data_IF_551985885656
#
_entry.id   IF_551985885656
#
_cell.length_a   1.000
_cell.length_b   1.000
_cell.length_c   1.000
_cell.angle_alpha   90.00
_cell.angle_beta   90.00
_cell.angle_gamma   90.00
#
_symmetry.space_group_name_H-M   'P 1'
#
loop_
_entity.id
_entity.type
_entity.pdbx_description
1 polymer ?
#
# COMPACT_ATOMS: atom_id res chain seq x y z
N UNK A 1 11.29 -12.24 20.51
CA UNK A 1 10.65 -12.58 19.69
C UNK A 1 9.40 -11.28 19.52
N UNK A 2 8.47 -10.83 18.66
CA UNK A 2 7.70 -10.02 18.78
C UNK A 2 6.37 -10.68 17.67
N UNK A 3 5.31 -9.94 18.07
CA UNK A 3 4.16 -10.71 16.82
C UNK A 3 3.35 -9.63 16.29
N UNK A 4 2.90 -9.58 15.27
CA UNK A 4 1.98 -8.51 14.67
C UNK A 4 0.98 -8.90 13.54
N UNK A 5 0.32 -7.84 13.27
CA UNK A 5 -0.76 -8.06 12.48
C UNK A 5 -0.30 -6.95 11.40
N UNK A 6 -0.54 -7.61 10.30
CA UNK A 6 -0.07 -6.61 9.14
C UNK A 6 -0.49 -6.98 7.46
N UNK A 7 -1.01 -6.43 6.85
CA UNK A 7 -1.58 -6.85 5.24
C UNK A 7 -2.77 -7.91 5.62
N UNK A 8 -3.91 -8.58 6.84
CA UNK A 8 -4.67 -9.24 6.84
C UNK A 8 -3.95 -10.33 7.51
N UNK A 9 -2.19 -10.85 7.68
CA UNK A 9 -1.34 -11.38 8.09
C UNK A 9 -0.87 -11.54 9.31
N UNK A 10 -0.98 -12.87 10.33
CA UNK A 10 -0.17 -12.90 11.61
C UNK A 10 1.08 -12.86 11.17
N UNK A 11 1.95 -12.28 12.00
CA UNK A 11 3.76 -12.35 11.76
C UNK A 11 4.24 -12.21 12.60
N UNK A 12 5.07 -13.49 12.75
CA UNK A 12 6.41 -13.11 13.83
C UNK A 12 7.83 -13.08 12.82
N UNK A 13 8.35 -12.10 14.19
CA UNK A 13 9.53 -11.25 14.03
C UNK A 13 10.44 -11.41 15.03
N UNK A 14 11.73 -11.75 14.61
CA UNK A 14 12.72 -11.30 15.54
C UNK A 14 13.42 -9.87 15.31
N UNK A 15 12.74 -9.11 14.52
CA UNK A 15 13.09 -7.89 14.49
C UNK A 15 11.95 -6.94 15.07
N UNK A 16 11.85 -5.86 15.93
CA UNK A 16 10.93 -4.79 16.37
C UNK A 16 10.51 -4.08 14.99
N UNK A 17 9.38 -4.01 14.81
CA UNK A 17 8.59 -3.01 13.87
C UNK A 17 7.17 -2.12 14.96
N UNK A 18 8.10 -1.04 15.15
CA UNK A 18 7.19 0.05 15.67
C UNK A 18 6.15 0.56 14.58
N UNK A 19 5.98 0.59 13.11
CA UNK A 19 4.82 0.34 11.99
C UNK A 19 4.20 -0.67 12.34
N UNK A 20 4.26 -1.21 12.86
CA UNK A 20 3.16 -2.35 12.38
C UNK A 20 2.23 -2.47 13.82
N UNK A 21 0.76 -3.03 14.10
CA UNK A 21 -0.16 -3.49 14.85
C UNK A 21 0.84 -4.76 16.11
N UNK A 22 1.13 -4.60 16.97
CA UNK A 22 0.89 -5.78 18.06
C UNK A 22 0.41 -6.37 18.04
N UNK A 23 0.49 -7.91 18.57
CA UNK A 23 -0.39 -8.58 18.72
C UNK A 23 -0.13 -9.57 20.06
N UNK A 24 -0.77 -10.43 20.84
CA UNK A 24 -0.54 -11.58 21.66
C UNK A 24 0.21 -12.74 20.95
N UNK A 25 1.33 -13.16 21.90
CA UNK A 25 1.57 -14.36 21.27
C UNK A 25 0.40 -15.45 20.42
N UNK A 26 0.70 -16.29 19.56
CA UNK A 26 0.14 -16.90 18.80
C UNK A 26 0.36 -18.02 18.12
N UNK A 27 -0.55 -19.29 18.03
CA UNK A 27 0.64 -20.58 17.13
C UNK A 27 0.21 -20.63 15.72
N UNK A 28 -0.86 -19.59 15.54
CA UNK A 28 -1.19 -19.32 14.10
C UNK A 28 -0.50 -18.46 13.41
N UNK A 29 0.70 -18.94 13.13
CA UNK A 29 1.29 -17.89 12.11
C UNK A 29 1.66 -18.11 10.71
N UNK A 30 1.30 -16.75 9.95
CA UNK A 30 1.16 -16.61 8.52
C UNK A 30 2.78 -16.30 7.78
N UNK A 31 3.56 -15.25 9.00
CA UNK A 31 4.87 -15.14 8.05
C UNK A 31 5.62 -14.96 9.08
N UNK A 32 7.06 -16.06 9.00
CA UNK A 32 8.29 -15.56 10.14
C UNK A 32 9.27 -14.71 9.12
N UNK A 33 9.62 -13.91 10.23
CA UNK A 33 10.78 -13.16 9.96
C UNK A 33 12.02 -13.53 10.52
N UNK A 34 13.47 -13.55 10.23
CA UNK A 34 14.39 -14.02 10.73
C UNK A 34 15.65 -13.09 10.30
N UNK A 35 16.50 -12.91 11.53
CA UNK A 35 18.10 -12.91 11.23
C UNK A 35 18.58 -14.01 10.45
N UNK A 36 19.45 -14.00 9.46
CA UNK A 36 20.38 -15.18 8.98
C UNK A 36 20.96 -14.48 7.56
N UNK A 37 21.88 -15.60 7.13
CA UNK A 37 22.66 -15.40 6.12
C UNK A 37 22.01 -15.91 4.66
N UNK A 38 21.90 -15.00 4.06
CA UNK A 38 20.65 -15.08 2.37
C UNK A 38 21.74 -15.91 1.41
N UNK A 39 21.34 -17.36 1.44
CA UNK A 39 22.34 -18.50 0.49
C UNK A 39 22.09 -18.02 -0.61
N UNK A 40 22.82 -17.41 -1.99
CA UNK A 40 22.09 -16.95 -3.07
C UNK A 40 23.37 -17.66 -4.48
N UNK A 41 22.40 -19.03 -4.87
CA UNK A 41 23.31 -19.17 -6.23
C UNK A 41 22.34 -18.84 -7.14
N UNK A 42 21.26 -17.48 -7.21
CA UNK A 42 20.55 -17.63 -8.01
C UNK A 42 20.94 -16.14 -9.07
N UNK A 43 20.71 -16.26 -10.49
CA UNK A 43 21.07 -15.31 -11.30
C UNK A 43 19.81 -13.77 -11.02
N UNK A 44 20.71 -12.86 -11.24
CA UNK A 44 19.69 -11.63 -10.90
C UNK A 44 19.01 -11.07 -12.14
N UNK A 45 17.54 -11.05 -12.10
CA UNK A 45 16.97 -10.60 -13.40
C UNK A 45 16.54 -8.95 -13.47
N UNK A 46 16.84 -8.02 -12.52
CA UNK A 46 16.15 -6.84 -12.90
C UNK A 46 16.87 -5.68 -11.81
N UNK A 47 17.61 -4.80 -12.39
CA UNK A 47 17.86 -3.94 -11.60
C UNK A 47 16.90 -2.62 -11.77
N UNK A 48 16.66 -2.00 -11.21
CA UNK A 48 16.65 -0.84 -10.81
C UNK A 48 17.46 0.16 -9.27
N UNK A 49 17.57 0.93 -9.98
CA UNK A 49 18.55 2.20 -9.12
C UNK A 49 19.62 1.40 -8.02
N UNK A 50 20.38 1.13 -8.54
CA UNK A 50 21.71 0.06 -7.12
C UNK A 50 21.10 -1.00 -6.45
N UNK A 51 19.65 -1.37 -6.82
CA UNK A 51 19.45 -2.53 -6.33
C UNK A 51 18.85 -4.00 -7.03
N UNK A 52 19.44 -4.47 -7.00
CA UNK A 52 19.17 -5.72 -7.38
C UNK A 52 17.67 -7.10 -7.04
N UNK A 53 17.07 -6.96 -7.81
CA UNK A 53 15.69 -8.18 -7.19
C UNK A 53 15.78 -9.18 -8.42
N UNK A 54 15.69 -10.16 -7.76
CA UNK A 54 15.36 -11.75 -8.22
C UNK A 54 14.24 -12.20 -8.20
N UNK A 55 12.76 -12.56 -9.08
CA UNK A 55 11.59 -13.03 -8.77
C UNK A 55 12.09 -14.81 -9.24
N UNK A 56 11.46 -15.36 -8.72
CA UNK A 56 11.33 -16.85 -8.93
C UNK A 56 9.79 -16.96 -8.60
N UNK A 57 9.17 -18.65 -8.92
CA UNK A 57 8.06 -18.94 -8.60
C UNK A 57 7.60 -18.86 -7.58
N UNK A 58 8.42 -19.21 -6.41
CA UNK A 58 8.29 -19.15 -5.22
C UNK A 58 9.05 -18.43 -4.09
N UNK A 59 10.19 -17.49 -4.86
CA UNK A 59 11.15 -17.16 -4.16
C UNK A 59 11.15 -15.58 -4.82
N UNK A 60 11.90 -14.77 -3.94
CA UNK A 60 11.96 -13.78 -4.29
C UNK A 60 13.43 -13.21 -3.38
N UNK A 61 14.43 -12.49 -4.07
CA UNK A 61 15.63 -11.52 -3.46
C UNK A 61 15.78 -9.84 -3.84
N UNK A 62 15.88 -9.31 -2.88
CA UNK A 62 16.00 -8.01 -3.20
C UNK A 62 17.39 -7.31 -2.37
N UNK A 63 18.44 -7.50 -2.88
CA UNK A 63 19.54 -6.95 -2.50
C UNK A 63 19.30 -5.38 -2.48
N UNK A 64 19.57 -4.30 -1.76
CA UNK A 64 19.66 -3.07 -1.06
C UNK A 64 21.40 -3.06 -0.63
N UNK A 65 22.05 -2.39 -1.59
CA UNK A 65 23.63 -2.02 -0.99
C UNK A 65 23.57 -1.40 0.08
N UNK A 66 24.32 -1.50 1.25
CA UNK A 66 24.45 -0.48 2.59
C UNK A 66 23.58 -1.00 3.32
N UNK A 67 22.40 -1.40 2.78
CA UNK A 67 21.47 -1.71 3.91
C UNK A 67 21.20 -3.34 4.41
N UNK A 68 20.75 -4.19 3.44
CA UNK A 68 20.35 -5.48 3.70
C UNK A 68 20.32 -6.06 2.31
N UNK A 69 20.74 -7.78 2.44
CA UNK A 69 19.86 -8.33 1.32
C UNK A 69 18.70 -9.21 2.51
N UNK A 70 17.74 -9.30 1.55
CA UNK A 70 16.25 -10.06 1.44
C UNK A 70 15.94 -11.27 1.40
N UNK A 71 15.36 -12.11 1.80
CA UNK A 71 15.00 -13.73 0.73
C UNK A 71 13.36 -14.11 0.89
N UNK A 72 12.33 -14.06 0.39
CA UNK A 72 11.24 -14.50 0.71
C UNK A 72 11.10 -15.49 0.43
N UNK A 73 10.12 -16.28 0.67
CA UNK A 73 10.43 -17.91 0.16
C UNK A 73 8.51 -18.23 0.78
N UNK A 74 8.01 -18.81 -0.56
CA UNK A 74 6.68 -19.76 -0.45
C UNK A 74 5.50 -19.27 0.14
N UNK A 75 5.61 -17.96 0.41
CA UNK A 75 4.49 -16.59 1.25
C UNK A 75 4.51 -16.50 2.55
N UNK A 76 5.70 -17.51 2.80
CA UNK A 76 5.39 -17.66 4.78
C UNK A 76 6.89 -17.30 5.40
N UNK A 77 8.29 -17.37 4.46
CA UNK A 77 9.23 -17.09 5.12
C UNK A 77 9.62 -15.69 4.65
N UNK A 78 10.63 -14.77 5.54
CA UNK A 78 11.58 -14.21 5.10
C UNK A 78 12.69 -13.76 5.74
N UNK A 79 13.88 -14.30 5.13
CA UNK A 79 15.35 -13.73 5.78
C UNK A 79 15.77 -12.89 5.66
N UNK A 80 16.26 -12.19 6.52
CA UNK A 80 16.88 -10.61 6.46
C UNK A 80 18.25 -10.77 6.80
N UNK A 81 19.41 -10.69 6.02
CA UNK A 81 20.92 -10.30 6.20
C UNK A 81 21.51 -8.92 5.98
N UNK A 82 21.19 -7.91 7.18
CA UNK A 82 21.35 -6.91 7.69
C UNK A 82 22.77 -6.40 7.66
N UNK A 83 23.48 -5.45 7.10
CA UNK A 83 24.47 -5.26 6.93
C UNK A 83 24.95 -4.82 8.35
N UNK A 84 26.28 -4.75 9.01
CA UNK A 84 26.56 -4.29 10.34
C UNK A 84 25.85 -2.78 10.66
N UNK A 85 25.83 -2.24 11.70
CA UNK A 85 25.74 -0.85 12.04
C UNK A 85 24.75 0.37 11.16
N UNK A 86 23.86 -0.97 10.34
CA UNK A 86 22.84 -0.55 9.49
C UNK A 86 21.59 0.55 10.70
N UNK A 87 21.36 1.63 10.32
CA UNK A 87 19.70 2.02 10.72
C UNK A 87 18.74 0.86 10.39
N UNK A 88 18.30 0.50 11.28
CA UNK A 88 17.04 -0.34 11.39
C UNK A 88 15.47 -0.51 10.80
N UNK A 89 15.75 1.34 10.25
CA UNK A 89 14.12 2.27 9.76
C UNK A 89 14.66 2.01 8.64
N UNK A 90 15.54 1.60 8.20
CA UNK A 90 15.57 1.42 6.64
C UNK A 90 15.81 -0.32 6.15
N UNK A 91 16.04 -1.04 6.91
CA UNK A 91 16.30 -2.40 6.66
C UNK A 91 14.25 -2.11 6.99
N UNK A 92 13.81 -2.09 8.03
CA UNK A 92 12.24 -2.12 8.10
C UNK A 92 11.19 -1.54 7.01
N UNK A 93 11.68 -0.49 6.62
CA UNK A 93 11.22 0.06 5.00
C UNK A 93 11.15 -0.37 3.89
N UNK A 94 12.37 -1.31 3.62
CA UNK A 94 12.51 -2.08 2.45
C UNK A 94 12.15 -3.37 2.16
N UNK A 95 11.38 -3.70 3.53
CA UNK A 95 11.03 -5.20 3.80
C UNK A 95 9.56 -4.96 3.97
N UNK A 96 8.98 -4.00 4.58
CA UNK A 96 7.38 -3.64 4.52
C UNK A 96 6.98 -3.09 3.19
N UNK A 97 7.86 -2.56 2.42
CA UNK A 97 7.43 -1.98 0.83
C UNK A 97 7.69 -2.73 -0.33
N UNK A 98 8.62 -3.87 0.37
CA UNK A 98 9.25 -4.50 -1.19
C UNK A 98 9.15 -6.02 -0.82
N UNK A 99 9.94 -6.88 -0.09
CA UNK A 99 9.21 -7.94 0.68
C UNK A 99 8.36 -8.56 1.07
N UNK A 100 7.38 -7.86 1.96
CA UNK A 100 6.04 -8.13 2.02
C UNK A 100 5.01 -8.35 0.70
N UNK A 101 5.19 -7.22 -0.44
CA UNK A 101 4.73 -7.21 -1.57
C UNK A 101 5.17 -8.76 -2.33
N UNK A 102 6.24 -9.36 -2.35
CA UNK A 102 6.72 -10.51 -2.81
C UNK A 102 5.98 -11.71 -2.28
N UNK A 103 6.05 -11.82 -0.98
CA UNK A 103 5.01 -12.29 0.00
C UNK A 103 3.49 -12.71 -0.23
N UNK A 104 2.86 -11.58 -0.28
CA UNK A 104 1.67 -11.00 -0.61
C UNK A 104 1.01 -11.86 -2.19
N UNK A 105 2.30 -11.90 -3.03
CA UNK A 105 2.19 -12.08 -4.42
C UNK A 105 2.07 -13.23 -4.79
N UNK A 106 3.22 -14.28 -3.63
CA UNK A 106 3.44 -15.48 -3.36
C UNK A 106 1.98 -16.11 -2.73
N UNK A 107 1.43 -15.63 -2.39
CA UNK A 107 0.51 -16.28 -1.20
C UNK A 107 -0.93 -15.48 -2.49
N UNK A 108 -0.82 -15.27 -3.72
CA UNK A 108 -2.09 -14.63 -4.62
C UNK A 108 -2.95 -13.73 -4.18
N UNK A 109 -2.30 -12.69 -3.25
CA UNK A 109 -2.83 -12.15 -2.76
C UNK A 109 -2.22 -10.55 -3.47
N UNK A 110 -2.79 -9.61 -4.32
CA UNK A 110 -2.27 -8.54 -5.49
C UNK A 110 -2.53 -7.48 -4.55
N UNK A 111 -1.48 -6.59 -3.93
CA UNK A 111 -1.97 -5.55 -3.11
C UNK A 111 -2.28 -4.24 -4.50
N UNK A 112 -2.79 -3.63 -3.88
CA UNK A 112 -3.40 -2.21 -4.69
C UNK A 112 -2.78 -1.26 -4.22
N UNK A 113 -2.00 0.08 -4.96
CA UNK A 113 -1.29 1.27 -4.72
C UNK A 113 -2.35 2.19 -4.36
N UNK A 114 -2.82 2.17 -3.15
CA UNK A 114 -3.78 3.07 -2.53
C UNK A 114 -4.05 3.61 -1.48
N UNK A 115 -4.26 4.74 -1.00
CA UNK A 115 -4.99 5.26 0.63
C UNK A 115 -6.36 5.13 0.54
N UNK A 116 -7.04 4.72 1.30
CA UNK A 116 -8.51 4.22 1.75
C UNK A 116 -8.87 5.01 2.98
N UNK A 117 -10.31 5.77 3.10
CA UNK A 117 -10.83 6.14 3.84
C UNK A 117 -12.09 4.95 4.39
N UNK A 118 -12.48 4.92 5.42
CA UNK A 118 -13.09 4.54 5.86
C UNK A 118 -14.81 5.18 6.02
N UNK A 119 -15.70 4.96 5.56
CA UNK A 119 -17.15 5.25 5.46
C UNK A 119 -18.45 4.06 5.90
N UNK A 120 -18.36 4.04 7.50
CA UNK A 120 -19.32 3.14 7.66
C UNK A 120 -18.52 1.57 7.66
N UNK A 121 -18.89 0.72 7.54
CA UNK A 121 -18.91 -0.62 6.58
C UNK A 121 -18.32 -0.72 5.35
N UNK A 122 -17.70 0.45 5.00
CA UNK A 122 -17.68 0.83 2.58
C UNK A 122 -16.33 1.56 3.02
N UNK A 123 -15.48 1.35 1.84
CA UNK A 123 -14.08 1.87 2.17
C UNK A 123 -14.59 2.81 0.57
N UNK A 124 -13.39 4.10 0.61
CA UNK A 124 -13.78 4.65 -0.49
C UNK A 124 -12.02 4.60 -0.94
N UNK A 125 -11.24 4.32 -1.87
CA UNK A 125 -10.31 4.04 -2.23
C UNK A 125 -9.79 4.92 -2.84
N UNK A 126 -8.16 5.64 -3.06
CA UNK A 126 -7.59 7.02 -3.70
C UNK A 126 -6.90 6.10 -4.03
N UNK A 127 -6.08 5.91 -5.78
CA UNK A 127 -5.56 5.78 -6.13
C UNK A 127 -4.89 6.67 -7.17
N UNK A 128 -3.38 6.30 -7.77
CA UNK A 128 -2.84 7.57 -8.28
C UNK A 128 -1.09 7.30 -8.37
N UNK A 129 -0.57 7.95 -9.39
CA UNK A 129 1.30 7.75 -9.07
C UNK A 129 1.55 8.97 -8.36
N UNK A 130 2.84 8.38 -7.58
CA UNK A 130 3.16 8.77 -6.74
C UNK A 130 3.30 10.61 -7.13
N UNK A 131 3.11 11.13 -6.06
CA UNK A 131 3.31 13.03 -6.41
C UNK A 131 1.90 13.31 -7.38
N UNK A 132 0.75 11.97 -7.24
CA UNK A 132 0.00 12.92 -7.65
C UNK A 132 -1.29 13.84 -6.47
N UNK A 133 -1.11 13.92 -5.56
CA UNK A 133 -1.61 14.05 -4.20
C UNK A 133 -2.74 13.50 -3.24
N UNK A 134 -2.16 11.87 -3.49
CA UNK A 134 -3.02 10.66 -2.77
C UNK A 134 -2.96 11.31 -1.40
N UNK A 135 -1.88 11.48 -0.78
CA UNK A 135 -1.61 11.42 0.54
C UNK A 135 -1.80 12.90 1.21
N UNK A 136 -2.39 14.04 0.04
CA UNK A 136 -2.40 15.60 0.75
C UNK A 136 -4.15 15.64 0.23
N UNK A 137 -4.74 14.46 -0.53
CA UNK A 137 -6.08 14.27 -0.35
C UNK A 137 -7.07 13.66 1.28
N UNK A 138 -6.03 12.78 0.99
CA UNK A 138 -6.08 11.68 2.56
C UNK A 138 -5.81 12.68 3.60
N UNK A 139 -5.11 13.60 3.73
CA UNK A 139 -4.91 14.62 5.05
C UNK A 139 -6.30 15.76 4.81
N UNK A 140 -6.27 16.19 3.76
CA UNK A 140 -7.58 16.98 3.56
C UNK A 140 -8.68 16.20 4.30
N UNK A 141 -8.94 14.98 4.13
CA UNK A 141 -10.26 13.92 4.41
C UNK A 141 -10.54 13.56 5.80
N UNK A 142 -9.16 13.28 6.46
CA UNK A 142 -9.02 13.30 7.66
C UNK A 142 -9.51 14.58 8.60
N UNK A 143 -8.51 15.91 7.90
CA UNK A 143 -9.16 17.16 8.54
C UNK A 143 -10.72 17.30 8.63
N UNK A 144 -11.61 16.63 7.77
CA UNK A 144 -13.31 16.55 7.86
C UNK A 144 -13.50 15.90 8.61
N UNK A 145 -13.27 14.78 9.42
CA UNK A 145 -13.29 13.66 10.30
C UNK A 145 -13.62 12.23 9.67
N UNK A 146 -13.13 12.11 8.50
CA UNK A 146 -13.04 10.46 7.85
C UNK A 146 -12.28 10.33 8.51
N UNK A 147 -12.48 8.99 8.99
CA UNK A 147 -11.32 7.52 9.30
C UNK A 147 -10.18 7.36 8.48
N UNK A 148 -9.15 6.93 8.37
CA UNK A 148 -8.35 6.05 7.92
C UNK A 148 -8.75 4.49 7.63
N UNK A 149 -8.62 4.08 6.34
CA UNK A 149 -8.41 2.37 6.80
C UNK A 149 -7.18 2.07 6.27
N UNK A 150 -6.28 2.84 5.52
CA UNK A 150 -5.03 2.30 4.57
C UNK A 150 -4.11 3.61 4.03
N UNK A 151 -3.27 3.60 4.22
CA UNK A 151 -2.37 4.28 3.17
C UNK A 151 -1.30 3.79 2.98
N UNK A 152 -1.20 4.00 1.38
CA UNK A 152 -0.08 3.56 0.19
C UNK A 152 -0.54 2.06 0.00
N UNK A 153 -0.95 1.32 0.94
CA UNK A 153 -1.12 -0.53 0.36
C UNK A 153 -2.44 -1.13 0.72
N UNK A 154 -3.46 -0.93 0.03
CA UNK A 154 -5.10 -2.37 -0.10
C UNK A 154 -4.95 -3.42 -0.24
N UNK A 155 -5.32 -4.61 0.55
CA UNK A 155 -4.94 -5.49 0.50
C UNK A 155 -6.07 -6.51 0.36
N UNK A 156 -6.49 -6.19 -1.10
CA UNK A 156 -7.96 -7.60 -1.77
C UNK A 156 -7.72 -8.80 -1.50
N UNK A 157 -8.79 -9.30 -1.38
CA UNK A 157 -9.18 -10.16 -0.96
C UNK A 157 -10.95 -10.95 -1.41
N UNK A 158 -10.64 -11.71 -2.36
CA UNK A 158 -11.81 -12.65 -2.85
C UNK A 158 -12.23 -13.66 -2.13
N UNK A 159 -13.81 -13.60 -1.21
CA UNK A 159 -14.33 -15.07 -0.50
C UNK A 159 -14.85 -16.02 -1.69
N UNK A 160 -15.63 -17.24 -1.07
CA UNK A 160 -16.01 -18.16 -2.03
C UNK A 160 -17.31 -17.65 -2.79
N UNK A 161 -17.86 -16.29 -2.60
CA UNK A 161 -19.09 -16.12 -3.37
C UNK A 161 -18.69 -14.90 -4.47
N UNK A 162 -16.82 -14.75 -4.05
CA UNK A 162 -16.67 -13.65 -5.32
C UNK A 162 -16.80 -12.59 -4.64
N UNK A 163 -16.87 -12.21 -4.08
CA UNK A 163 -17.12 -10.52 -3.01
C UNK A 163 -15.60 -10.18 -2.82
N UNK A 164 -15.41 -9.39 -2.93
CA UNK A 164 -13.69 -8.99 -2.56
C UNK A 164 -13.98 -8.01 -1.27
N UNK A 165 -13.18 -8.84 -0.79
CA UNK A 165 -12.79 -7.27 0.37
C UNK A 165 -11.53 -6.74 0.50
N UNK A 166 -10.99 -6.06 1.32
CA UNK A 166 -9.92 -5.22 2.35
C UNK A 166 -9.59 -5.41 3.11
N UNK A 167 -8.11 -5.77 3.34
CA UNK A 167 -7.18 -5.61 4.46
C UNK A 167 -6.58 -4.07 4.61
N UNK A 168 -6.95 -3.54 5.21
CA UNK A 168 -5.58 -2.40 5.70
C UNK A 168 -4.00 -2.94 5.83
N UNK A 169 -3.01 -2.56 5.11
CA UNK A 169 -1.64 -2.71 5.36
C UNK A 169 -1.25 -2.80 6.88
N UNK A 170 -1.19 -1.61 7.58
CA UNK A 170 -0.23 -1.60 8.84
C UNK A 170 -0.70 0.38 9.16
N UNK A 171 -0.61 0.35 10.24
CA UNK A 171 -0.91 1.76 10.78
C UNK A 171 0.06 2.84 10.72
N UNK A 172 0.14 3.42 9.41
CA UNK A 172 1.05 4.02 9.03
C UNK A 172 0.78 4.99 8.52
N UNK A 173 0.77 6.27 8.03
CA UNK A 173 0.39 6.87 7.02
C UNK A 173 1.73 7.79 6.64
N UNK A 174 1.98 8.32 5.43
CA UNK A 174 3.11 8.69 4.93
C UNK A 174 2.86 10.42 4.29
N UNK A 175 3.81 11.18 4.52
CA UNK A 175 3.49 12.64 4.30
C UNK A 175 4.18 13.22 3.82
N UNK A 176 4.47 14.05 2.89
CA UNK A 176 5.93 14.72 2.71
C UNK A 176 5.66 16.34 3.28
N UNK A 177 7.09 16.48 3.69
CA UNK A 177 6.52 17.83 4.66
C UNK A 177 5.94 18.75 4.15
N UNK A 178 5.37 18.88 2.81
CA UNK A 178 4.65 19.95 2.35
C UNK A 178 3.30 19.60 2.42
N UNK A 179 2.64 18.66 3.01
CA UNK A 179 1.68 17.93 3.03
C UNK A 179 1.35 18.49 4.48
N UNK A 180 2.58 18.04 5.57
CA UNK A 180 2.46 18.34 6.85
C UNK A 180 2.40 20.00 7.33
N UNK A 181 3.23 20.77 6.79
CA UNK A 181 3.13 22.13 6.54
C UNK A 181 1.93 22.86 6.23
N UNK A 182 1.08 22.09 5.12
CA UNK A 182 -0.12 22.61 4.98
C UNK A 182 -1.70 22.22 5.55
N UNK A 183 -1.20 21.27 6.88
CA UNK A 183 -1.94 20.45 7.88
C UNK A 183 -1.56 20.04 8.99
N UNK A 184 -1.35 21.26 9.65
CA UNK A 184 -1.36 21.67 10.82
C UNK A 184 -1.33 20.81 11.97
N UNK A 185 -3.04 20.23 12.25
CA UNK A 185 -3.37 19.57 12.99
C UNK A 185 -2.94 17.64 12.76
N UNK A 186 -2.27 17.47 12.10
CA UNK A 186 -1.47 15.99 11.73
C UNK A 186 -0.09 16.22 12.77
N UNK A 187 -0.01 17.43 13.31
CA UNK A 187 1.24 17.28 14.98
C UNK A 187 2.63 16.54 14.19
N UNK A 188 3.17 16.64 15.25
CA UNK A 188 4.46 16.03 14.82
C UNK A 188 4.49 14.39 14.32
N UNK A 189 5.54 14.52 13.35
CA UNK A 189 5.56 12.44 13.03
C UNK A 189 6.37 11.98 14.03
N UNK A 190 6.21 10.59 13.69
CA UNK A 190 6.55 9.74 14.51
C UNK A 190 7.89 9.30 14.40
N UNK A 191 8.09 9.28 12.78
CA UNK A 191 9.57 8.76 12.16
C UNK A 191 9.84 9.51 10.70
N UNK A 192 11.09 9.52 10.67
CA UNK A 192 11.35 10.15 9.08
C UNK A 192 11.85 9.04 8.54
N UNK A 193 11.07 8.35 7.25
CA UNK A 193 11.20 7.44 6.65
C UNK A 193 12.58 7.22 6.07
N UNK A 194 13.44 7.92 5.84
CA UNK A 194 14.80 8.14 5.16
C UNK A 194 15.41 8.96 5.26
N UNK A 195 16.83 9.00 5.77
CA UNK A 195 17.76 10.64 5.88
C UNK A 195 17.71 11.33 4.71
N UNK A 196 17.29 11.07 3.73
CA UNK A 196 17.86 12.06 2.18
C UNK A 196 16.23 12.08 1.59
N UNK A 197 15.19 11.69 1.94
CA UNK A 197 13.66 12.21 1.54
C UNK A 197 13.11 13.14 3.17
N UNK A 198 12.17 13.73 2.46
CA UNK A 198 11.80 15.04 3.37
C UNK A 198 10.08 14.14 3.64
N UNK A 199 10.29 12.80 3.71
CA UNK A 199 8.64 12.18 3.96
C UNK A 199 8.97 11.30 5.36
N UNK A 200 7.78 11.73 5.77
CA UNK A 200 7.47 11.29 7.30
C UNK A 200 6.04 10.48 7.52
N UNK A 201 6.71 9.11 8.47
CA UNK A 201 5.86 8.35 9.04
C UNK A 201 4.71 8.93 9.82
N UNK A 202 3.74 8.72 10.40
CA UNK A 202 2.71 8.84 11.55
C UNK A 202 1.90 7.81 11.67
N UNK A 203 2.03 7.46 12.74
CA UNK A 203 1.43 5.90 13.36
C UNK A 203 0.15 6.26 13.73
N UNK A 204 -1.21 5.65 13.74
CA UNK A 204 -2.21 5.22 14.20
C UNK A 204 -2.58 4.05 14.75
N UNK A 205 -2.05 3.41 15.19
CA UNK A 205 -2.60 2.71 16.01
C UNK A 205 -3.91 2.14 16.50
N UNK A 206 -4.30 3.43 17.51
CA UNK A 206 -5.76 3.59 17.66
C UNK A 206 -6.75 3.09 17.27
N UNK A 207 -6.56 3.87 15.44
CA UNK A 207 -7.20 3.64 14.55
C UNK A 207 -7.38 2.63 13.71
N UNK A 208 -6.68 2.00 13.52
CA UNK A 208 -6.52 0.71 13.61
C UNK A 208 -7.42 -0.31 13.38
N UNK A 209 -8.31 0.14 12.04
CA UNK A 209 -8.93 -1.54 11.59
C UNK A 209 -8.69 -2.78 11.19
N UNK A 210 -8.56 -3.65 11.66
CA UNK A 210 -7.99 -5.73 11.70
C UNK A 210 -9.01 -6.29 10.61
N UNK A 211 -10.31 -5.62 10.70
CA UNK A 211 -11.25 -6.43 9.91
C UNK A 211 -11.13 -5.85 8.57
N UNK A 212 -11.30 -6.65 7.71
CA UNK A 212 -11.79 -6.56 6.46
C UNK A 212 -12.55 -5.55 5.91
N UNK A 213 -13.11 -4.69 5.17
CA UNK A 213 -13.88 -4.00 4.78
C UNK A 213 -14.19 -4.01 2.89
N UNK A 214 -15.72 -3.69 3.16
CA UNK A 214 -15.98 -3.79 1.28
C UNK A 214 -16.00 -2.61 0.74
N UNK A 215 -14.73 -2.58 -0.48
CA UNK A 215 -14.35 -1.44 -0.98
C UNK A 215 -15.82 -1.49 -2.27
N UNK A 216 -16.12 0.31 -2.07
CA UNK A 216 -17.15 0.18 -2.73
C UNK A 216 -17.22 1.89 -4.04
N UNK A 217 -16.42 2.02 -3.92
CA UNK A 217 -15.74 3.68 -4.97
C UNK A 217 -14.42 3.53 -4.64
N UNK A 218 -14.00 4.37 -5.78
CA UNK A 218 -12.64 4.48 -5.82
C UNK A 218 -12.43 5.46 -7.12
N UNK A 219 -11.33 6.57 -6.35
CA UNK A 219 -10.65 7.81 -7.25
C UNK A 219 -9.29 7.46 -7.61
N UNK A 220 -9.48 7.60 -8.98
CA UNK A 220 -7.61 7.62 -9.70
C UNK A 220 -7.76 9.17 -10.03
N UNK A 221 -6.82 9.57 -8.94
CA UNK A 221 -5.77 11.04 -9.43
C UNK A 221 -4.89 11.05 -10.29
N UNK A 222 -5.30 12.08 -11.19
CA UNK A 222 -4.03 11.81 -12.63
C UNK A 222 -3.77 13.59 -12.66
N UNK A 223 -2.68 14.26 -13.00
CA UNK A 223 -2.28 15.10 -13.38
C UNK A 223 -2.68 15.57 -14.77
N UNK A 224 -2.59 16.80 -15.22
CA UNK A 224 -3.20 17.15 -16.58
C UNK A 224 -2.42 18.61 -16.54
N UNK A 225 -1.94 18.51 -17.93
CA UNK A 225 -0.99 20.13 -17.86
C UNK A 225 -2.45 20.74 -18.76
N UNK A 226 -2.96 20.49 -19.29
CA UNK A 226 -4.15 20.74 -20.65
C UNK A 226 -5.26 21.09 -19.76
N UNK A 227 -5.30 20.89 -18.14
CA UNK A 227 -6.84 21.56 -17.82
C UNK A 227 -6.23 22.70 -16.84
N UNK A 228 -7.41 24.15 -16.52
CA UNK A 228 -6.99 24.57 -15.80
C UNK A 228 -8.05 24.65 -14.75
N UNK A 229 -8.87 23.36 -14.32
CA UNK A 229 -9.96 22.91 -13.65
C UNK A 229 -9.92 21.73 -13.58
N UNK A 230 -11.04 21.08 -12.36
CA UNK A 230 -11.01 19.65 -12.09
C UNK A 230 -11.50 18.88 -12.70
N UNK A 231 -11.80 18.37 -13.29
CA UNK A 231 -12.27 17.36 -14.34
C UNK A 231 -12.72 16.09 -13.82
N UNK A 232 -13.67 15.56 -13.52
CA UNK A 232 -14.40 14.42 -12.87
C UNK A 232 -15.15 13.61 -14.16
N UNK A 233 -14.80 12.27 -14.34
CA UNK A 233 -15.57 10.93 -15.16
C UNK A 233 -15.62 9.80 -14.86
N UNK A 234 -16.71 9.39 -14.72
CA UNK A 234 -16.76 7.84 -14.67
C UNK A 234 -16.30 7.04 -15.03
N UNK A 235 -15.58 5.98 -15.03
CA UNK A 235 -15.11 5.12 -15.29
C UNK A 235 -15.76 3.81 -15.22
N UNK A 236 -15.81 2.75 -16.05
CA UNK A 236 -16.57 1.10 -15.42
C UNK A 236 -15.70 -0.07 -16.49
N UNK A 237 -16.00 -1.07 -16.43
CA UNK A 237 -15.56 -2.56 -17.53
C UNK A 237 -14.43 -2.28 -17.59
N UNK A 238 -14.29 -2.18 -18.87
CA UNK A 238 -12.31 -2.52 -19.27
C UNK A 238 -11.36 -1.56 -18.80
N UNK A 239 -12.13 -0.37 -18.89
CA UNK A 239 -11.62 1.38 -18.28
C UNK A 239 -11.23 1.18 -17.06
N UNK A 240 -11.91 0.54 -16.04
CA UNK A 240 -11.21 0.43 -15.00
C UNK A 240 -10.45 -0.90 -14.35
N UNK A 241 -10.65 -1.75 -15.16
CA UNK A 241 -9.94 -3.11 -14.82
C UNK A 241 -8.51 -2.33 -15.45
N UNK A 242 -8.30 -2.08 -16.53
CA UNK A 242 -7.13 -1.26 -16.74
C UNK A 242 -6.41 -0.23 -15.86
N UNK A 243 -7.55 1.02 -15.23
CA UNK A 243 -6.84 1.66 -13.88
C UNK A 243 -6.48 1.03 -12.84
N UNK A 244 -6.89 0.12 -12.64
CA UNK A 244 -6.41 -0.86 -11.36
C UNK A 244 -5.72 -1.87 -11.22
N UNK A 245 -5.02 -2.41 -12.85
CA UNK A 245 -4.46 -3.40 -13.11
C UNK A 245 -3.15 -2.25 -13.15
N UNK A 246 -3.00 -0.82 -13.39
CA UNK A 246 -1.93 -0.23 -13.72
C UNK A 246 -1.52 0.48 -12.25
N UNK A 247 -2.35 0.50 -11.35
CA UNK A 247 -2.21 0.63 -9.77
C UNK A 247 -1.84 -0.90 -9.31
N UNK A 248 -1.64 -1.64 -9.20
CA UNK A 248 -1.37 -2.84 -8.61
C UNK A 248 -0.02 -2.33 -7.95
N UNK A 249 0.36 -2.86 -6.90
CA UNK A 249 1.33 -2.51 -5.65
C UNK A 249 2.82 -3.37 -6.33
N UNK A 250 3.95 -2.73 -6.58
CA UNK A 250 4.66 -3.91 -7.64
C UNK A 250 4.37 -4.95 -8.50
N UNK A 251 3.53 -4.57 -9.31
CA UNK A 251 2.69 -5.32 -10.38
C UNK A 251 3.89 -6.30 -10.94
N UNK A 252 5.25 -5.06 -10.98
CA UNK A 252 6.00 -5.96 -11.76
C UNK A 252 6.64 -7.14 -11.59
N UNK A 253 6.07 -7.56 -10.47
CA UNK A 253 6.79 -8.91 -9.33
C UNK A 253 5.74 -10.29 -10.00
N UNK A 254 4.27 -9.53 -10.66
CA UNK A 254 3.71 -10.59 -11.30
C UNK A 254 4.68 -11.50 -12.49
N UNK A 255 5.26 -10.61 -13.39
CA UNK A 255 5.78 -11.90 -14.50
C UNK A 255 6.79 -12.41 -14.11
N UNK A 256 7.64 -12.30 -12.62
CA UNK A 256 8.48 -13.51 -12.41
C UNK A 256 8.10 -14.78 -11.63
N UNK A 257 6.78 -14.56 -11.54
CA UNK A 257 5.74 -15.42 -10.64
C UNK A 257 4.73 -16.55 -10.88
N UNK A 258 4.25 -16.24 -12.21
CA UNK A 258 3.64 -17.03 -13.73
C UNK A 258 1.77 -16.62 -12.53
N UNK A 259 1.48 -15.56 -12.27
CA UNK A 259 0.64 -15.10 -10.99
C UNK A 259 -0.93 -14.32 -11.73
N UNK A 260 -1.01 -14.46 -13.43
CA UNK A 260 -1.10 -13.45 -14.66
C UNK A 260 -2.79 -13.67 -14.23
N UNK A 261 -3.26 -14.98 -14.50
CA UNK A 261 -4.42 -15.77 -14.36
C UNK A 261 -5.01 -15.12 -12.80
N UNK A 262 -4.32 -15.51 -11.60
CA UNK A 262 -4.81 -15.26 -10.45
C UNK A 262 -5.53 -13.63 -10.25
N UNK A 263 -4.50 -12.88 -11.01
CA UNK A 263 -4.29 -11.48 -10.50
C UNK A 263 -5.34 -10.89 -11.58
N UNK A 264 -5.87 -11.11 -12.84
CA UNK A 264 -6.55 -11.28 -13.74
C UNK A 264 -7.95 -11.32 -12.98
N UNK A 265 -8.29 -12.65 -12.38
CA UNK A 265 -9.46 -12.85 -11.88
C UNK A 265 -10.25 -12.13 -10.77
N UNK A 266 -8.84 -11.98 -9.73
CA UNK A 266 -9.00 -10.34 -8.41
C UNK A 266 -9.38 -9.48 -9.06
N UNK A 267 -8.82 -9.00 -10.31
CA UNK A 267 -9.01 -7.13 -10.85
C UNK A 267 -10.12 -6.98 -11.12
N UNK A 268 -10.72 -8.42 -11.92
CA UNK A 268 -11.99 -8.48 -12.67
C UNK A 268 -12.94 -8.48 -11.74
N UNK A 269 -13.12 -9.06 -10.86
CA UNK A 269 -13.96 -9.39 -9.73
C UNK A 269 -14.02 -7.90 -8.91
N UNK A 270 -12.80 -7.19 -8.57
CA UNK A 270 -12.93 -6.04 -7.44
C UNK A 270 -13.43 -4.60 -9.09
N UNK A 271 -13.53 -4.50 -10.23
CA UNK A 271 -13.72 -3.84 -11.10
C UNK A 271 -14.89 -4.08 -11.42
N UNK A 272 -15.84 -4.99 -11.46
CA UNK A 272 -17.61 -5.50 -11.18
C UNK A 272 -17.71 -4.73 -9.76
N UNK A 273 -17.47 -4.72 -8.78
CA UNK A 273 -17.89 -4.59 -7.32
C UNK A 273 -17.93 -3.04 -7.05
N UNK A 274 -16.60 -2.41 -7.39
CA UNK A 274 -16.37 -0.88 -7.62
C UNK A 274 -17.03 -0.04 -8.80
N UNK A 275 -17.24 1.35 -7.99
CA UNK A 275 -17.88 2.39 -8.84
C UNK A 275 -16.57 3.34 -9.27
N UNK A 276 -16.01 3.69 -10.17
CA UNK A 276 -14.45 4.18 -10.65
C UNK A 276 -15.01 5.50 -10.76
N UNK A 277 -13.92 6.61 -10.24
CA UNK A 277 -13.92 7.79 -10.94
C UNK A 277 -12.32 8.44 -11.29
N UNK A 278 -12.09 8.84 -12.44
CA UNK A 278 -10.96 9.38 -12.82
C UNK A 278 -10.84 11.06 -12.83
N UNK A 279 -10.12 11.25 -12.00
CA UNK A 279 -10.06 13.13 -11.30
C UNK A 279 -8.62 13.34 -12.32
N UNK A 280 -8.87 14.48 -13.22
CA UNK A 280 -7.99 14.83 -13.69
C UNK A 280 -7.83 16.64 -12.90
N UNK A 281 -6.49 16.71 -12.43
CA UNK A 281 -6.25 17.93 -11.76
C UNK A 281 -5.03 18.46 -12.49
N UNK A 282 -5.25 19.93 -12.28
CA UNK A 282 -4.00 20.71 -12.74
C UNK A 282 -2.67 20.90 -11.78
N UNK A 283 -1.65 20.80 -12.24
CA UNK A 283 -0.75 20.76 -11.30
C UNK A 283 -0.65 21.82 -10.15
N UNK A 284 -1.46 22.47 -9.78
CA UNK A 284 -1.36 23.38 -8.80
C UNK A 284 -1.96 23.01 -7.56
N UNK A 285 -1.20 23.66 -6.44
CA UNK A 285 -1.66 22.52 -5.47
C UNK A 285 -2.58 23.35 -4.54
N UNK A 286 -3.25 25.12 -4.91
CA UNK A 286 -4.38 25.42 -4.51
C UNK A 286 -5.48 24.60 -4.51
N UNK A 287 -5.95 23.37 -5.62
CA UNK A 287 -6.79 22.65 -5.92
C UNK A 287 -7.83 21.83 -4.92
N UNK A 288 -7.05 21.66 -3.33
CA UNK A 288 -6.76 20.44 -3.06
C UNK A 288 -8.17 20.76 -2.46
N UNK A 289 -9.06 21.67 -2.25
CA UNK A 289 -10.44 22.10 -1.30
C UNK A 289 -11.46 21.58 -1.91
N UNK A 290 -11.32 21.85 -3.20
CA UNK A 290 -12.46 21.61 -4.42
C UNK A 290 -12.39 20.41 -4.90
N UNK A 291 -10.88 19.85 -4.72
CA UNK A 291 -10.92 18.18 -5.01
C UNK A 291 -11.46 17.22 -3.84
N UNK A 292 -11.38 17.59 -2.59
CA UNK A 292 -11.49 16.94 -1.53
C UNK A 292 -13.43 17.32 -1.25
N UNK A 293 -13.72 18.70 -1.58
CA UNK A 293 -15.43 19.05 -1.38
C UNK A 293 -16.08 17.60 -2.20
N UNK A 294 -15.39 17.85 -4.10
CA UNK A 294 -16.06 17.13 -4.72
C UNK A 294 -16.02 15.51 -4.35
N UNK A 295 -14.81 15.25 -4.47
CA UNK A 295 -14.90 13.81 -3.54
C UNK A 295 -15.67 13.55 -2.69
N UNK A 296 -16.44 14.51 -1.63
CA UNK A 296 -17.14 14.16 -0.54
C UNK A 296 -18.46 14.53 -1.52
N UNK A 297 -19.04 15.54 -1.81
CA UNK A 297 -20.37 14.97 -2.89
C UNK A 297 -20.79 14.13 -3.27
N UNK A 298 -19.87 13.54 -4.13
CA UNK A 298 -20.00 12.14 -4.98
C UNK A 298 -19.95 11.20 -3.58
N UNK A 299 -19.51 11.12 -2.33
CA UNK A 299 -19.56 9.97 -1.98
C UNK A 299 -20.91 10.38 -1.15
N UNK A 300 -21.12 11.45 -0.53
CA UNK A 300 -22.71 11.76 -0.45
C UNK A 300 -24.06 11.23 -0.94
N UNK A 301 -23.59 11.52 -2.70
CA UNK A 301 -24.85 11.07 -3.41
C UNK A 301 -24.83 9.94 -3.87
N UNK A 302 -23.88 8.73 -3.42
CA UNK A 302 -23.76 7.51 -3.36
C UNK A 302 -24.35 6.79 -2.17
N UNK A 303 -24.10 6.84 -1.06
CA UNK A 303 -24.16 6.74 0.40
C UNK A 303 -25.12 7.02 0.93
N UNK A 304 -25.51 8.54 0.89
CA UNK A 304 -26.67 9.25 1.86
C UNK A 304 -27.68 9.47 0.55
#
# INVERSE_FOLDING_TARGET
MFYYLAYGLSIRSEMYYPELMPIEETESIDVTLHFGQVQTHVEERLERSNRKVFIGDYNFKLLVPDVATYWAEGGTKIVIEKVADVDEGLVRLFCLSNVFAAILNQRKIFPLHAAAIKLEDHLVLICGHSGVGKSTLLASLLSKGYNIFSDDVCVPFINSSGKVYMYSSYPMMKFWRETISSFPYLGEPNIQLRPDYDKYGFFFHNEFEAKALTPSLIFFLEKSTETTDLKFREINGVGLFQKLESNAYRGEYLGGMDLKQSHFELFSSLAKQLKGYVIERPNDLNTINKLSDKVLEIIKNKFL
#
